data_IF_216788705688
#
_entry.id   IF_216788705688
#
_cell.length_a   1.000
_cell.length_b   1.000
_cell.length_c   1.000
_cell.angle_alpha   90.00
_cell.angle_beta   90.00
_cell.angle_gamma   90.00
#
_symmetry.space_group_name_H-M   'P 1'
#
loop_
_entity.id
_entity.type
_entity.pdbx_description
1 polymer ?
#
# COMPACT_ATOMS: atom_id res chain seq x y z
N UNK A 1 -16.08 -6.18 -30.40
CA UNK A 1 -14.66 -5.84 -30.79
C UNK A 1 -13.80 -6.47 -29.76
N UNK A 2 -12.32 -6.84 -30.22
CA UNK A 2 -11.63 -7.77 -29.18
C UNK A 2 -10.13 -6.20 -29.24
N UNK A 3 -9.50 -6.38 -28.30
CA UNK A 3 -8.24 -5.50 -27.78
C UNK A 3 -6.63 -6.83 -28.05
N UNK A 4 -6.15 -6.30 -28.43
CA UNK A 4 -4.50 -6.47 -28.45
C UNK A 4 -3.75 -6.04 -27.32
N UNK A 5 -3.25 -6.17 -26.26
CA UNK A 5 -3.07 -4.90 -25.39
C UNK A 5 -1.45 -5.41 -25.14
N UNK A 6 -0.57 -4.68 -25.37
CA UNK A 6 0.85 -4.93 -25.78
C UNK A 6 1.47 -5.28 -26.61
N UNK A 7 0.63 -4.47 -27.63
CA UNK A 7 0.75 -5.21 -29.04
C UNK A 7 2.26 -4.70 -29.75
N UNK A 8 3.27 -4.37 -28.83
CA UNK A 8 4.59 -3.99 -29.94
C UNK A 8 4.50 -4.17 -31.04
N UNK A 9 5.65 -5.00 -32.10
CA UNK A 9 5.04 -4.57 -33.00
C UNK A 9 5.35 -5.30 -34.20
N UNK A 10 3.95 -6.37 -33.51
CA UNK A 10 2.86 -7.42 -34.20
C UNK A 10 1.82 -6.73 -34.29
N UNK A 11 1.37 -6.32 -35.08
CA UNK A 11 -0.08 -6.18 -35.54
C UNK A 11 -0.82 -7.30 -36.00
N UNK A 12 -2.23 -7.15 -35.43
CA UNK A 12 -2.94 -8.26 -35.74
C UNK A 12 -4.42 -7.87 -36.33
N UNK A 13 -4.92 -7.96 -37.38
CA UNK A 13 -5.87 -7.24 -38.31
C UNK A 13 -7.01 -7.01 -37.48
N UNK A 14 -7.47 -8.64 -36.88
CA UNK A 14 -8.86 -9.08 -36.09
C UNK A 14 -8.96 -8.32 -35.00
N UNK A 15 -8.13 -7.42 -34.25
CA UNK A 15 -7.75 -6.51 -33.14
C UNK A 15 -7.44 -5.26 -33.04
N UNK A 16 -7.98 -4.38 -32.15
CA UNK A 16 -7.71 -3.17 -31.78
C UNK A 16 -6.86 -3.09 -31.27
N UNK A 17 -5.26 -2.85 -32.00
CA UNK A 17 -4.00 -2.58 -31.09
C UNK A 17 -3.48 -1.73 -30.49
N UNK A 18 -3.35 -2.20 -29.27
CA UNK A 18 -2.99 -1.21 -27.83
C UNK A 18 -1.41 -0.79 -27.63
N UNK A 19 -0.71 -0.28 -28.02
CA UNK A 19 0.60 -0.13 -26.83
C UNK A 19 0.64 0.73 -26.37
N UNK A 20 1.68 1.22 -25.30
CA UNK A 20 2.14 2.16 -24.40
C UNK A 20 3.33 3.30 -25.11
N UNK A 21 4.43 2.55 -25.74
CA UNK A 21 5.44 2.55 -26.20
C UNK A 21 5.78 2.49 -27.49
N UNK A 22 5.09 1.91 -28.60
CA UNK A 22 4.76 1.52 -29.98
C UNK A 22 4.33 2.25 -30.66
N UNK A 23 4.47 3.58 -31.65
CA UNK A 23 3.26 4.45 -31.95
C UNK A 23 3.13 3.76 -33.34
N UNK A 24 4.03 3.17 -34.06
CA UNK A 24 4.18 2.79 -35.57
C UNK A 24 3.10 1.86 -36.15
N UNK A 25 2.54 0.88 -35.09
CA UNK A 25 1.94 -0.79 -35.26
C UNK A 25 0.57 -0.44 -34.54
N UNK A 26 0.81 0.62 -33.18
CA UNK A 26 -0.86 0.38 -32.19
C UNK A 26 -1.74 1.38 -33.30
N UNK A 27 -2.72 1.05 -33.11
CA UNK A 27 -4.39 1.82 -33.38
C UNK A 27 -4.35 2.78 -32.29
N UNK A 28 -4.04 2.64 -30.83
CA UNK A 28 -4.20 3.69 -30.03
C UNK A 28 -3.01 3.07 -28.95
N UNK A 29 -2.61 4.53 -28.56
CA UNK A 29 -1.23 4.92 -27.35
C UNK A 29 -1.82 4.71 -26.27
N UNK A 30 -1.84 3.58 -25.80
CA UNK A 30 -2.18 3.96 -24.32
C UNK A 30 -1.87 2.72 -23.31
N UNK A 31 -1.55 3.54 -22.13
CA UNK A 31 -1.27 2.22 -21.16
C UNK A 31 -2.63 0.88 -20.65
N UNK A 32 -1.92 -0.11 -20.47
CA UNK A 32 -2.66 -1.08 -20.11
C UNK A 32 -3.74 -1.53 -19.10
N UNK A 33 -3.20 -0.16 -18.06
CA UNK A 33 -3.99 -0.12 -16.82
C UNK A 33 -4.83 1.54 -16.78
N UNK A 34 -4.92 2.02 -18.18
CA UNK A 34 -5.64 2.94 -18.18
C UNK A 34 -6.66 3.13 -19.73
N UNK A 35 -7.39 2.44 -20.15
CA UNK A 35 -8.03 2.24 -21.73
C UNK A 35 -8.94 3.04 -21.73
N UNK A 36 -9.22 3.81 -23.11
CA UNK A 36 -9.99 4.46 -23.05
C UNK A 36 -11.26 4.04 -24.17
N UNK A 37 -11.43 3.11 -23.45
CA UNK A 37 -12.55 2.75 -24.09
C UNK A 37 -14.21 2.05 -23.00
N UNK A 38 -15.01 2.14 -23.24
CA UNK A 38 -16.16 2.02 -22.88
C UNK A 38 -16.87 1.14 -21.70
N UNK A 39 -17.33 0.99 -20.22
CA UNK A 39 -17.49 -0.30 -19.50
C UNK A 39 -18.42 -1.26 -20.74
N UNK A 40 -17.63 -2.35 -20.46
CA UNK A 40 -18.22 -3.80 -21.29
C UNK A 40 -18.57 -3.45 -23.11
N UNK A 41 -17.55 -2.64 -23.06
CA UNK A 41 -17.12 -2.44 -24.75
C UNK A 41 -16.53 -3.85 -25.67
N UNK A 42 -15.65 -4.05 -24.91
CA UNK A 42 -15.26 -5.77 -25.72
C UNK A 42 -15.10 -7.13 -25.02
N UNK A 43 -15.14 -7.77 -26.45
CA UNK A 43 -15.75 -9.12 -26.15
C UNK A 43 -14.37 -10.03 -26.37
N UNK A 44 -13.34 -9.77 -26.37
CA UNK A 44 -12.15 -10.54 -25.81
C UNK A 44 -11.09 -9.16 -25.73
N UNK A 45 -10.05 -10.03 -24.57
CA UNK A 45 -8.46 -9.32 -24.68
C UNK A 45 -7.44 -10.21 -24.76
N UNK A 46 -6.57 -10.06 -25.18
CA UNK A 46 -5.48 -10.77 -25.33
C UNK A 46 -4.17 -9.78 -25.03
N UNK A 47 -3.47 -10.14 -23.78
CA UNK A 47 -2.27 -9.59 -23.45
C UNK A 47 -1.08 -10.32 -23.34
N UNK A 48 -0.47 -10.57 -24.35
CA UNK A 48 0.90 -11.76 -24.52
C UNK A 48 2.09 -10.76 -24.43
N UNK A 49 2.86 -11.45 -23.69
CA UNK A 49 4.18 -11.06 -23.15
C UNK A 49 3.74 -9.27 -22.20
N UNK A 50 2.67 -9.05 -21.85
CA UNK A 50 3.18 -7.52 -21.55
C UNK A 50 2.54 -7.80 -19.92
N UNK A 51 2.31 -8.71 -19.15
CA UNK A 51 2.49 -8.55 -17.49
C UNK A 51 3.53 -8.75 -16.79
N UNK A 52 4.22 -9.27 -17.49
CA UNK A 52 5.95 -9.36 -16.44
C UNK A 52 6.56 -7.89 -16.65
N UNK A 53 6.09 -6.83 -17.68
CA UNK A 53 6.83 -5.89 -17.88
C UNK A 53 5.97 -4.62 -17.15
N UNK A 54 5.12 -5.24 -16.32
CA UNK A 54 3.82 -4.49 -14.72
C UNK A 54 4.17 -5.20 -13.67
N UNK A 55 4.29 -4.05 -13.13
CA UNK A 55 5.18 -4.43 -11.24
C UNK A 55 3.68 -5.20 -10.40
N UNK A 56 4.13 -5.59 -9.88
CA UNK A 56 2.58 -6.15 -8.84
C UNK A 56 0.81 -5.16 -8.85
N UNK A 57 1.37 -3.87 -8.29
CA UNK A 57 0.21 -2.95 -8.33
C UNK A 57 -0.44 -2.37 -9.63
N UNK A 58 0.49 -2.30 -10.77
CA UNK A 58 0.22 -2.15 -12.05
C UNK A 58 -0.31 -3.09 -12.91
N UNK A 59 -0.01 -3.97 -12.50
CA UNK A 59 -0.82 -5.58 -12.87
C UNK A 59 -2.56 -5.47 -11.90
N UNK A 60 -2.69 -5.52 -10.89
CA UNK A 60 -3.73 -5.59 -10.59
C UNK A 60 -4.55 -4.59 -10.90
N UNK A 61 -4.19 -2.97 -11.27
CA UNK A 61 -4.80 -2.47 -11.85
C UNK A 61 -4.88 -2.58 -13.48
N UNK A 62 -4.20 -2.87 -14.48
CA UNK A 62 -4.21 -3.81 -15.55
C UNK A 62 -5.03 -4.81 -15.94
N UNK A 63 -5.47 -5.63 -14.87
CA UNK A 63 -6.36 -6.72 -14.84
C UNK A 63 -7.58 -6.30 -14.38
N UNK A 64 -7.88 -5.13 -13.45
CA UNK A 64 -8.95 -4.29 -13.38
C UNK A 64 -9.70 -3.48 -14.53
N UNK A 65 -9.04 -2.89 -14.90
CA UNK A 65 -8.88 -2.32 -16.15
C UNK A 65 -9.60 -3.13 -17.31
N UNK A 66 -8.90 -4.67 -17.63
CA UNK A 66 -9.12 -5.44 -18.55
C UNK A 66 -10.58 -5.70 -17.81
N UNK A 67 -10.86 -6.19 -16.41
CA UNK A 67 -12.11 -6.60 -16.15
C UNK A 67 -13.31 -5.33 -16.45
N UNK A 68 -13.01 -3.81 -16.60
CA UNK A 68 -13.77 -2.82 -16.88
C UNK A 68 -14.42 -2.95 -18.29
N UNK A 69 -13.72 -2.99 -19.42
CA UNK A 69 -14.45 -2.94 -20.49
C UNK A 69 -14.57 -4.39 -21.18
N UNK A 70 -14.02 -5.36 -20.62
CA UNK A 70 -15.01 -6.59 -21.20
C UNK A 70 -16.00 -6.70 -20.59
N UNK A 71 -16.53 -7.42 -21.85
CA UNK A 71 -18.45 -7.87 -21.93
C UNK A 71 -18.42 -8.90 -20.15
N UNK A 72 -19.86 -8.98 -19.93
CA UNK A 72 -19.91 -10.67 -19.52
C UNK A 72 -20.09 -11.24 -20.19
N UNK A 73 -18.81 -12.21 -20.07
CA UNK A 73 -18.56 -13.43 -19.65
C UNK A 73 -17.40 -13.26 -21.40
N UNK A 74 -17.14 -11.97 -21.21
CA UNK A 74 -16.03 -11.86 -22.18
C UNK A 74 -14.49 -12.50 -22.04
N UNK A 75 -14.00 -13.07 -22.86
CA UNK A 75 -12.43 -13.58 -22.41
C UNK A 75 -11.07 -12.74 -22.25
N UNK A 76 -10.41 -13.13 -21.53
CA UNK A 76 -8.71 -12.80 -21.43
C UNK A 76 -7.98 -13.93 -21.54
N UNK A 77 -7.10 -13.54 -22.19
CA UNK A 77 -6.08 -14.59 -22.58
C UNK A 77 -4.84 -13.68 -22.69
N UNK A 78 -4.38 -13.87 -21.22
CA UNK A 78 -2.58 -13.65 -20.34
C UNK A 78 -1.47 -14.78 -20.92
N UNK A 79 -0.69 -14.58 -21.94
CA UNK A 79 0.48 -14.73 -21.93
C UNK A 79 1.52 -14.55 -20.95
N UNK A 80 3.05 -15.11 -20.67
CA UNK A 80 4.20 -14.52 -19.54
C UNK A 80 4.79 -15.46 -19.45
N UNK A 81 5.97 -15.46 -19.08
CA UNK A 81 7.29 -16.03 -18.95
C UNK A 81 6.72 -17.09 -17.95
N UNK A 82 7.07 -18.79 -18.17
CA UNK A 82 6.82 -19.63 -17.03
C UNK A 82 8.01 -19.60 -16.39
N UNK A 83 7.72 -18.88 -15.39
CA UNK A 83 8.95 -18.36 -13.70
C UNK A 83 9.71 -20.07 -13.73
N UNK A 84 9.07 -21.21 -13.06
CA UNK A 84 8.84 -22.28 -12.53
C UNK A 84 9.97 -23.34 -13.52
N UNK A 85 9.65 -23.13 -14.95
CA UNK A 85 10.48 -23.97 -15.97
C UNK A 85 11.39 -23.22 -16.50
N UNK A 86 11.54 -21.61 -16.33
CA UNK A 86 12.74 -20.85 -16.55
C UNK A 86 13.46 -21.02 -15.52
N UNK A 87 13.23 -21.24 -13.95
CA UNK A 87 13.67 -21.82 -13.26
C UNK A 87 15.03 -22.82 -13.25
N UNK A 88 13.95 -24.05 -14.08
CA UNK A 88 14.66 -25.20 -14.01
C UNK A 88 15.72 -25.30 -14.84
N UNK A 89 15.52 -24.44 -16.22
CA UNK A 89 16.29 -24.41 -17.18
C UNK A 89 17.49 -23.55 -16.44
N UNK A 90 16.95 -22.74 -16.22
CA UNK A 90 18.29 -22.12 -15.60
C UNK A 90 18.94 -22.53 -14.22
N UNK A 91 18.65 -23.40 -13.43
CA UNK A 91 19.28 -24.62 -12.73
C UNK A 91 20.86 -25.35 -13.21
N UNK A 92 20.07 -26.19 -14.92
CA UNK A 92 20.32 -27.11 -15.91
C UNK A 92 21.45 -26.79 -16.24
N UNK A 93 21.38 -25.60 -16.39
CA UNK A 93 22.05 -24.65 -18.01
C UNK A 93 23.58 -24.14 -17.05
N UNK A 94 24.61 -24.69 -18.61
CA UNK A 94 25.92 -23.96 -18.48
C UNK A 94 26.38 -22.84 -18.22
N UNK A 95 27.57 -21.97 -18.22
CA UNK A 95 27.95 -20.90 -17.94
C UNK A 95 26.86 -19.92 -18.99
N UNK A 96 27.25 -19.96 -19.86
CA UNK A 96 26.81 -19.21 -21.10
C UNK A 96 25.49 -19.45 -21.71
N UNK A 97 24.59 -20.36 -21.13
CA UNK A 97 22.96 -20.34 -21.15
C UNK A 97 22.73 -19.65 -20.14
N UNK A 98 23.31 -19.77 -19.06
CA UNK A 98 22.68 -18.79 -17.89
C UNK A 98 23.07 -17.69 -18.05
N UNK A 99 24.02 -16.79 -19.00
CA UNK A 99 23.61 -15.69 -19.24
C UNK A 99 22.85 -15.10 -20.13
N UNK A 100 22.20 -16.01 -21.12
CA UNK A 100 20.66 -15.80 -22.39
C UNK A 100 20.06 -16.27 -21.45
N UNK A 101 19.45 -16.52 -20.39
CA UNK A 101 18.08 -17.35 -19.63
C UNK A 101 18.19 -16.34 -18.76
N UNK A 102 18.95 -15.16 -18.08
CA UNK A 102 18.77 -14.10 -17.52
C UNK A 102 17.60 -12.91 -18.19
N UNK A 103 17.86 -13.24 -19.22
CA UNK A 103 16.75 -12.21 -20.27
C UNK A 103 15.60 -12.79 -20.22
N UNK A 104 15.43 -13.83 -19.72
CA UNK A 104 13.98 -14.33 -20.08
C UNK A 104 13.22 -14.13 -18.29
N UNK A 105 14.29 -13.87 -17.61
CA UNK A 105 13.54 -12.88 -16.20
C UNK A 105 13.63 -11.86 -15.89
N UNK A 106 14.47 -10.80 -16.61
CA UNK A 106 15.17 -9.40 -16.06
C UNK A 106 14.45 -8.71 -17.53
N UNK A 107 14.24 -9.22 -18.94
CA UNK A 107 13.85 -8.81 -19.74
C UNK A 107 15.12 -7.86 -20.59
N UNK A 108 14.68 -6.68 -21.28
CA UNK A 108 15.81 -5.96 -21.90
C UNK A 108 16.00 -5.12 -21.19
N UNK A 109 17.17 -4.71 -20.26
CA UNK A 109 17.44 -3.15 -19.80
C UNK A 109 16.81 -1.87 -20.75
N UNK A 110 15.80 -1.56 -21.27
CA UNK A 110 15.12 -0.46 -21.71
C UNK A 110 13.87 -0.46 -21.59
N UNK A 111 13.45 1.06 -21.54
CA UNK A 111 11.85 1.68 -21.24
C UNK A 111 11.23 0.61 -21.73
N UNK A 112 10.83 0.37 -21.18
CA UNK A 112 8.93 -0.49 -21.55
C UNK A 112 9.47 -1.99 -21.73
N UNK A 113 10.60 -2.41 -21.75
CA UNK A 113 11.26 -3.91 -21.97
C UNK A 113 11.67 -4.84 -21.18
N UNK A 114 12.19 -4.07 -20.18
CA UNK A 114 12.54 -4.55 -19.04
C UNK A 114 11.22 -5.47 -18.16
N UNK A 115 11.53 -6.81 -17.88
CA UNK A 115 10.63 -7.12 -16.19
C UNK A 115 10.46 -6.70 -15.67
N UNK A 116 9.69 -6.17 -15.09
CA UNK A 116 9.48 -5.89 -12.94
C UNK A 116 9.17 -6.74 -12.63
N UNK A 117 8.63 -7.57 -13.32
CA UNK A 117 7.96 -9.11 -12.40
C UNK A 117 7.65 -10.31 -13.01
N UNK A 118 8.38 -11.22 -12.58
CA UNK A 118 7.93 -13.11 -13.39
C UNK A 118 7.06 -13.48 -12.67
N UNK A 119 6.05 -13.60 -12.72
CA UNK A 119 4.53 -14.41 -11.92
C UNK A 119 4.60 -15.64 -12.01
N UNK A 120 5.03 -16.03 -11.01
CA UNK A 120 4.60 -17.42 -10.56
C UNK A 120 2.89 -17.75 -10.99
N UNK A 121 2.31 -18.66 -11.38
CA UNK A 121 1.19 -18.63 -12.07
C UNK A 121 0.32 -18.85 -10.59
N UNK A 122 0.46 -19.36 -9.96
CA UNK A 122 -0.23 -18.93 -8.32
C UNK A 122 -0.52 -17.57 -8.28
N UNK A 123 0.42 -16.85 -8.18
CA UNK A 123 0.02 -15.33 -8.18
C UNK A 123 -0.81 -14.58 -8.87
N UNK A 124 -0.75 -14.91 -10.32
CA UNK A 124 -1.36 -14.50 -11.13
C UNK A 124 -3.05 -15.13 -11.54
N UNK A 125 -2.98 -16.69 -10.83
CA UNK A 125 -4.45 -16.70 -10.81
C UNK A 125 -5.06 -15.75 -9.49
N UNK A 126 -4.19 -15.63 -7.74
CA UNK A 126 -4.37 -15.06 -7.01
C UNK A 126 -5.70 -13.88 -7.53
N UNK A 127 -4.19 -12.71 -8.39
CA UNK A 127 -4.52 -11.87 -9.04
C UNK A 127 -6.19 -11.64 -9.67
N UNK A 128 -5.80 -13.05 -10.82
CA UNK A 128 -7.32 -12.73 -11.27
C UNK A 128 -8.66 -13.01 -10.67
N UNK A 129 -8.94 -13.93 -9.82
CA UNK A 129 -9.37 -13.98 -9.09
C UNK A 129 -9.81 -12.91 -8.33
N UNK A 130 -8.77 -12.28 -7.54
CA UNK A 130 -9.22 -10.87 -6.52
C UNK A 130 -9.94 -9.93 -7.75
N UNK A 131 -9.81 -10.02 -9.01
CA UNK A 131 -9.69 -8.47 -9.87
C UNK A 131 -11.55 -9.23 -10.44
N UNK A 132 -12.08 -10.16 -10.42
CA UNK A 132 -13.39 -10.60 -10.65
C UNK A 132 -13.37 -11.77 -11.70
N UNK A 133 -11.97 -12.18 -12.21
CA UNK A 133 -12.10 -13.25 -13.55
C UNK A 133 -12.31 -14.96 -12.71
N UNK A 134 -13.09 -15.60 -13.58
CA UNK A 134 -13.68 -17.22 -13.39
C UNK A 134 -12.98 -18.05 -14.64
N UNK A 135 -13.30 -19.24 -14.25
CA UNK A 135 -12.76 -20.29 -14.98
C UNK A 135 -11.11 -20.39 -15.79
N UNK A 136 -10.39 -19.92 -15.02
CA UNK A 136 -9.03 -19.43 -15.19
C UNK A 136 -8.50 -21.39 -15.43
N UNK A 137 -8.06 -21.51 -16.89
CA UNK A 137 -7.05 -22.25 -17.29
C UNK A 137 -5.61 -22.35 -17.60
N UNK A 138 -5.16 -22.95 -16.82
CA UNK A 138 -3.28 -22.65 -17.71
C UNK A 138 -2.86 -23.92 -18.33
N UNK A 139 -1.90 -23.20 -19.51
CA UNK A 139 -1.25 -24.20 -20.29
C UNK A 139 0.14 -24.04 -20.28
N UNK A 140 1.02 -24.52 -20.01
CA UNK A 140 2.82 -24.34 -20.37
C UNK A 140 3.05 -24.70 -21.47
N UNK A 141 3.34 -24.20 -22.80
CA UNK A 141 4.35 -24.18 -23.64
C UNK A 141 5.60 -23.77 -23.88
N UNK A 142 5.97 -24.10 -25.32
CA UNK A 142 7.43 -22.82 -25.86
C UNK A 142 7.13 -22.18 -26.56
N UNK A 143 6.93 -20.77 -26.63
CA UNK A 143 6.85 -19.69 -27.60
C UNK A 143 8.09 -19.87 -29.05
N UNK A 144 7.79 -18.92 -29.92
CA UNK A 144 8.63 -18.81 -31.25
C UNK A 144 10.27 -19.27 -30.69
N UNK A 145 10.33 -18.41 -29.51
CA UNK A 145 12.28 -18.45 -29.21
C UNK A 145 12.66 -19.63 -28.21
N UNK A 146 11.69 -20.45 -28.30
CA UNK A 146 12.07 -21.43 -27.47
C UNK A 146 12.05 -20.92 -25.77
N UNK A 147 11.26 -20.52 -25.27
CA UNK A 147 11.36 -19.51 -23.87
C UNK A 147 10.38 -19.90 -23.18
N UNK A 148 10.46 -21.03 -22.15
CA UNK A 148 8.83 -21.39 -21.23
C UNK A 148 8.65 -20.57 -21.12
N UNK A 149 6.96 -20.63 -21.32
CA UNK A 149 6.03 -19.78 -21.15
C UNK A 149 4.52 -20.30 -20.90
N UNK A 150 3.54 -19.81 -20.17
CA UNK A 150 2.43 -20.26 -19.86
C UNK A 150 1.22 -18.96 -20.40
N UNK A 151 0.08 -20.10 -20.79
CA UNK A 151 -0.58 -19.43 -21.12
C UNK A 151 -2.53 -19.40 -20.21
N UNK A 152 -2.75 -18.49 -19.70
CA UNK A 152 -3.96 -18.61 -18.64
C UNK A 152 -4.82 -17.66 -19.78
N UNK A 153 -5.99 -18.47 -19.86
CA UNK A 153 -7.58 -18.40 -20.70
C UNK A 153 -8.55 -17.76 -19.22
N UNK A 154 -9.02 -16.99 -19.31
CA UNK A 154 -10.28 -16.65 -18.40
C UNK A 154 -11.36 -16.02 -18.69
N UNK A 155 -12.13 -15.86 -17.54
CA UNK A 155 -13.70 -15.12 -18.16
C UNK A 155 -14.28 -13.98 -17.36
N UNK A 156 -14.62 -13.08 -17.60
CA UNK A 156 -15.49 -12.20 -16.99
C UNK A 156 -16.85 -12.65 -16.41
N UNK A 157 -17.00 -12.40 -15.25
CA UNK A 157 -17.87 -13.25 -14.51
C UNK A 157 -19.41 -12.47 -15.05
N UNK A 158 -20.13 -13.41 -15.72
CA UNK A 158 -21.05 -13.06 -16.62
C UNK A 158 -22.26 -12.30 -16.16
N UNK A 159 -22.66 -12.39 -14.73
CA UNK A 159 -23.77 -12.27 -13.68
C UNK A 159 -24.08 -12.12 -12.13
N UNK A 160 -24.65 -11.37 -11.64
CA UNK A 160 -24.84 -11.57 -9.70
C UNK A 160 -24.12 -10.47 -9.60
N UNK A 161 -24.74 -10.22 -7.67
CA UNK A 161 -23.87 -9.24 -7.35
C UNK A 161 -22.47 -9.40 -7.15
N UNK A 162 -21.77 -10.02 -7.30
CA UNK A 162 -20.68 -9.97 -7.39
C UNK A 162 -20.02 -9.43 -8.67
N UNK A 163 -20.48 -9.71 -9.79
CA UNK A 163 -20.03 -9.16 -10.96
C UNK A 163 -20.45 -7.22 -10.61
N UNK A 164 -21.53 -6.88 -10.19
CA UNK A 164 -21.37 -5.49 -10.13
C UNK A 164 -20.35 -4.91 -9.27
N UNK A 165 -20.02 -5.67 -8.33
CA UNK A 165 -19.07 -5.06 -6.96
C UNK A 165 -17.79 -4.68 -7.92
N UNK A 166 -17.11 -6.18 -8.42
CA UNK A 166 -15.92 -6.22 -9.48
C UNK A 166 -16.14 -4.88 -10.70
N UNK A 167 -17.23 -4.51 -11.14
CA UNK A 167 -16.96 -3.98 -11.88
C UNK A 167 -16.82 -2.29 -11.56
N UNK A 168 -17.70 -2.15 -10.11
CA UNK A 168 -17.50 -0.80 -9.25
C UNK A 168 -16.08 -0.70 -8.85
N UNK A 169 -15.41 -1.95 -8.35
CA UNK A 169 -14.25 -1.73 -8.05
C UNK A 169 -13.30 -1.56 -9.12
N UNK A 170 -13.71 -1.77 -9.83
CA UNK A 170 -12.50 -1.60 -11.63
C UNK A 170 -12.75 -0.21 -12.13
N UNK A 171 -14.23 0.51 -12.09
CA UNK A 171 -14.24 1.63 -12.32
C UNK A 171 -13.65 2.80 -10.78
N UNK A 172 -13.29 2.12 -9.67
CA UNK A 172 -12.77 2.75 -8.52
C UNK A 172 -11.39 2.70 -8.80
N UNK A 173 -10.57 2.17 -9.10
CA UNK A 173 -9.37 1.95 -9.89
C UNK A 173 -8.51 3.46 -10.79
N UNK A 174 -9.87 3.13 -11.82
CA UNK A 174 -9.88 3.99 -12.87
C UNK A 174 -10.03 5.37 -12.20
N UNK A 175 -10.64 5.86 -11.80
CA UNK A 175 -10.66 7.40 -11.26
C UNK A 175 -9.79 7.44 -10.21
N UNK A 176 -9.29 6.78 -9.28
CA UNK A 176 -8.35 6.90 -8.17
C UNK A 176 -6.82 6.66 -9.23
N UNK A 177 -6.53 6.07 -10.35
CA UNK A 177 -5.44 6.59 -11.30
C UNK A 177 -5.63 7.81 -12.38
N UNK A 178 -6.77 8.29 -12.54
CA UNK A 178 -6.70 9.37 -13.09
C UNK A 178 -6.82 10.90 -11.98
N UNK A 179 -7.43 10.22 -10.71
CA UNK A 179 -6.86 11.36 -10.08
C UNK A 179 -5.96 11.81 -9.73
N UNK A 180 -4.98 11.14 -9.60
CA UNK A 180 -2.99 11.39 -9.25
C UNK A 180 -3.51 10.17 -8.03
N UNK A 181 -4.12 9.73 -7.35
CA UNK A 181 -4.34 9.58 -5.85
C UNK A 181 -3.30 8.01 -5.88
N UNK A 182 -3.05 7.70 -7.07
CA UNK A 182 -2.38 6.35 -6.66
C UNK A 182 -0.52 6.70 -7.36
N UNK A 183 0.65 5.78 -6.98
CA UNK A 183 1.62 6.19 -7.27
C UNK A 183 2.57 5.28 -7.06
N UNK A 184 2.21 4.28 -8.24
CA UNK A 184 3.13 2.84 -8.47
C UNK A 184 4.35 3.03 -8.02
N UNK A 185 5.21 4.29 -8.29
CA UNK A 185 6.38 4.57 -7.56
C UNK A 185 7.16 4.41 -5.80
N UNK A 186 5.68 4.53 -5.45
CA UNK A 186 5.79 3.74 -3.88
C UNK A 186 4.51 3.00 -2.96
N UNK A 187 5.47 2.13 -3.37
CA UNK A 187 4.68 0.50 -3.17
C UNK A 187 4.35 0.36 -2.03
N UNK A 188 4.75 0.76 -0.68
CA UNK A 188 4.20 0.93 0.29
C UNK A 188 3.04 1.51 0.86
N UNK A 189 2.74 2.60 0.13
CA UNK A 189 1.44 3.49 -0.05
C UNK A 189 0.66 2.50 -0.92
N UNK A 190 0.92 2.15 -2.26
CA UNK A 190 -0.32 1.25 -2.82
C UNK A 190 -0.70 0.11 -2.18
N UNK A 191 0.51 -0.24 -1.18
CA UNK A 191 -0.40 -1.35 -0.81
C UNK A 191 -1.90 -0.88 0.50
N UNK A 192 -1.03 0.38 1.28
CA UNK A 192 -2.54 0.48 2.17
C UNK A 192 -3.77 1.45 1.78
N UNK A 193 -3.37 1.09 0.42
CA UNK A 193 -4.27 2.04 -0.72
C UNK A 193 -5.22 1.05 -1.12
N UNK A 194 -4.31 -0.12 -1.87
CA UNK A 194 -5.15 -1.35 -2.36
C UNK A 194 -5.76 -2.12 -0.98
N UNK A 195 -5.06 -2.47 0.01
CA UNK A 195 -5.86 -2.62 0.92
C UNK A 195 -7.28 -2.25 1.32
N UNK A 196 -7.63 -1.25 1.27
CA UNK A 196 -8.79 -0.04 1.70
C UNK A 196 -9.65 -0.66 0.84
N UNK A 197 -9.26 -0.46 -0.80
CA UNK A 197 -10.07 -0.82 -1.83
C UNK A 197 -10.68 -2.26 -1.99
N UNK A 198 -9.66 -3.14 -1.39
CA UNK A 198 -10.24 -4.70 -1.29
C UNK A 198 -11.32 -4.92 -0.20
N UNK A 199 -11.20 -3.99 1.13
CA UNK A 199 -12.06 -3.60 1.89
C UNK A 199 -13.49 -2.65 1.45
N UNK A 200 -13.58 -1.84 0.82
CA UNK A 200 -14.48 -1.32 -0.21
C UNK A 200 -15.38 -2.86 -0.66
N UNK A 201 -14.21 -3.71 -1.54
CA UNK A 201 -15.23 -4.53 -2.29
C UNK A 201 -15.43 -5.82 -1.42
N UNK A 202 -15.11 -6.32 0.11
CA UNK A 202 -15.45 -7.13 0.99
C UNK A 202 -17.24 -6.66 1.43
N UNK A 203 -17.49 -5.12 1.80
CA UNK A 203 -18.09 -4.51 1.86
C UNK A 203 -19.53 -4.05 1.69
N UNK A 204 -19.16 -3.96 0.27
CA UNK A 204 -20.33 -3.72 -0.67
C UNK A 204 -20.84 -5.28 -0.92
N UNK A 205 -19.63 -6.26 -1.29
CA UNK A 205 -20.32 -7.82 -1.32
C UNK A 205 -21.13 -8.07 0.06
N UNK A 206 -20.64 -7.98 1.24
CA UNK A 206 -21.26 -8.32 2.36
C UNK A 206 -22.32 -7.58 2.11
N UNK A 207 -22.75 -6.13 2.05
CA UNK A 207 -23.78 -5.54 2.04
C UNK A 207 -25.10 -5.66 1.25
N UNK A 208 -24.78 -6.35 -0.29
CA UNK A 208 -25.18 -6.81 -1.06
C UNK A 208 -26.05 -8.13 -0.84
N UNK A 209 -25.35 -9.02 0.06
CA UNK A 209 -25.67 -10.35 0.19
C UNK A 209 -26.74 -10.61 1.70
N UNK A 210 -26.06 -9.39 2.28
CA UNK A 210 -27.18 -9.67 3.46
C UNK A 210 -28.33 -8.65 3.52
N UNK A 211 -28.26 -7.59 2.99
CA UNK A 211 -29.02 -6.48 2.54
C UNK A 211 -29.03 -5.21 3.77
N UNK A 212 -28.24 -5.50 4.73
CA UNK A 212 -27.52 -4.63 5.62
C UNK A 212 -27.07 -3.27 5.18
N UNK A 213 -27.96 -2.20 5.50
CA UNK A 213 -27.65 -1.15 4.97
C UNK A 213 -26.18 -0.22 6.04
N UNK A 214 -26.49 -0.53 7.23
CA UNK A 214 -25.53 -0.75 8.73
C UNK A 214 -24.12 -0.95 7.71
N UNK A 215 -23.34 -2.20 7.42
CA UNK A 215 -22.64 -1.97 6.66
C UNK A 215 -21.85 -1.26 5.50
N UNK A 216 -22.68 0.02 4.95
CA UNK A 216 -22.03 0.84 4.04
C UNK A 216 -22.02 1.87 4.80
N UNK A 217 -22.66 1.99 6.03
CA UNK A 217 -22.37 3.20 6.85
C UNK A 217 -20.95 3.45 7.81
N UNK A 218 -20.84 2.14 8.20
CA UNK A 218 -19.71 1.26 8.85
C UNK A 218 -18.15 1.63 7.88
N UNK A 219 -18.41 1.25 6.61
CA UNK A 219 -17.68 1.51 5.27
C UNK A 219 -17.27 2.88 5.08
N UNK A 220 -17.97 3.95 4.81
CA UNK A 220 -17.75 5.09 4.84
C UNK A 220 -17.11 5.93 5.98
N UNK A 221 -17.81 5.52 7.34
CA UNK A 221 -16.81 5.98 8.50
C UNK A 221 -15.51 5.75 8.89
N UNK A 222 -15.13 4.54 8.37
CA UNK A 222 -13.96 4.31 7.94
C UNK A 222 -12.91 5.03 7.15
N UNK A 223 -13.67 5.14 5.93
CA UNK A 223 -13.20 6.05 4.52
C UNK A 223 -12.69 6.95 4.91
N UNK A 224 -13.45 7.95 5.32
CA UNK A 224 -13.56 9.04 5.70
C UNK A 224 -12.35 9.57 6.65
N UNK A 225 -12.34 8.82 7.87
CA UNK A 225 -10.83 9.27 8.54
C UNK A 225 -9.55 8.70 8.00
N UNK A 226 -9.49 7.86 7.29
CA UNK A 226 -8.34 7.22 6.95
C UNK A 226 -7.72 7.26 5.34
N UNK A 227 -8.51 7.63 4.33
CA UNK A 227 -8.29 8.11 3.11
C UNK A 227 -9.44 9.14 3.05
N UNK A 228 -10.11 10.38 3.23
CA UNK A 228 -11.00 10.78 2.46
C UNK A 228 -11.02 11.17 1.32
N UNK A 229 -10.40 11.01 0.71
CA UNK A 229 -9.57 11.26 -0.81
C UNK A 229 -10.92 10.00 -1.73
N UNK A 230 -10.18 8.84 -1.44
CA UNK A 230 -10.83 7.44 -1.96
C UNK A 230 -12.72 7.42 -1.61
N UNK A 231 -13.54 8.39 -0.80
CA UNK A 231 -14.43 8.51 -0.67
C UNK A 231 -14.94 9.23 -1.85
N UNK A 232 -14.20 10.54 -2.42
CA UNK A 232 -15.09 11.58 -3.23
C UNK A 232 -15.06 10.59 -4.65
N UNK A 233 -13.92 9.44 -4.81
CA UNK A 233 -14.12 8.40 -6.07
C UNK A 233 -15.34 7.24 -6.19
N UNK A 234 -15.13 7.15 -4.94
CA UNK A 234 -15.86 6.24 -4.86
C UNK A 234 -17.55 6.18 -4.48
N UNK A 235 -17.60 7.62 -4.13
CA UNK A 235 -19.29 8.30 -4.53
C UNK A 235 -19.47 8.58 -5.76
N UNK A 236 -18.87 8.91 -6.31
CA UNK A 236 -18.70 9.32 -7.75
C UNK A 236 -19.06 7.55 -8.94
N UNK A 237 -18.09 6.78 -8.13
CA UNK A 237 -18.66 5.68 -9.07
C UNK A 237 -19.99 4.91 -8.63
N UNK A 238 -20.14 5.00 -7.61
CA UNK A 238 -21.55 4.14 -6.93
C UNK A 238 -22.97 5.28 -6.97
N UNK A 239 -23.01 6.23 -7.36
CA UNK A 239 -24.17 7.04 -7.76
C UNK A 239 -25.46 6.27 -8.06
N UNK A 240 -25.40 5.59 -8.59
CA UNK A 240 -26.63 4.99 -9.65
C UNK A 240 -26.90 3.92 -9.20
N UNK A 241 -25.94 3.57 -7.68
CA UNK A 241 -25.90 1.20 -7.62
C UNK A 241 -27.08 1.71 -6.33
N UNK A 242 -27.64 2.74 -5.52
CA UNK A 242 -28.04 2.42 -4.66
C UNK A 242 -28.07 2.15 -3.32
N UNK A 243 -26.74 2.33 -2.82
CA UNK A 243 -26.03 1.60 -1.85
C UNK A 243 -26.69 3.10 -0.40
N UNK A 244 -26.19 4.33 -1.01
CA UNK A 244 -27.20 4.85 -0.41
C UNK A 244 -28.05 6.08 -0.56
N UNK A 245 -28.38 6.77 0.00
CA UNK A 245 -30.04 7.84 -0.24
C UNK A 245 -29.13 8.82 -0.51
N UNK A 246 -29.91 10.01 -1.26
CA UNK A 246 -29.65 10.86 -1.81
C UNK A 246 -29.34 12.17 -0.29
N UNK A 247 -29.64 12.12 0.63
CA UNK A 247 -29.55 12.96 1.96
C UNK A 247 -28.03 12.24 1.84
N UNK A 248 -27.94 10.80 2.03
CA UNK A 248 -26.18 10.79 2.62
C UNK A 248 -25.10 11.09 1.68
N UNK A 249 -25.98 11.21 0.45
CA UNK A 249 -24.49 11.00 -0.46
C UNK A 249 -23.71 12.62 -0.48
N UNK A 250 -24.65 13.59 -0.24
CA UNK A 250 -24.66 14.72 0.34
C UNK A 250 -24.01 14.98 0.83
N UNK A 251 -24.18 15.02 2.19
CA UNK A 251 -23.52 14.73 4.21
C UNK A 251 -22.35 14.17 3.79
N UNK A 252 -22.22 12.50 3.35
CA UNK A 252 -20.40 12.37 3.53
C UNK A 252 -19.75 12.61 1.89
N UNK A 253 -20.40 13.59 1.03
CA UNK A 253 -19.53 14.28 -0.10
C UNK A 253 -19.10 15.71 0.67
N UNK A 254 -19.85 16.59 1.32
CA UNK A 254 -19.25 17.52 1.89
C UNK A 254 -18.60 17.40 3.27
N UNK A 255 -18.88 16.35 3.91
CA UNK A 255 -17.98 16.13 4.75
C UNK A 255 -16.74 15.31 4.74
N UNK A 256 -16.61 14.47 3.07
CA UNK A 256 -15.02 14.22 2.76
C UNK A 256 -14.26 15.44 2.54
N UNK A 257 -15.08 16.35 1.51
CA UNK A 257 -14.52 17.60 1.08
C UNK A 257 -13.94 18.49 2.42
N UNK A 258 -14.56 18.72 3.88
CA UNK A 258 -14.66 19.49 4.82
C UNK A 258 -12.91 18.41 5.26
N UNK A 259 -12.66 17.27 5.23
CA UNK A 259 -11.66 16.35 6.40
C UNK A 259 -10.60 16.60 5.43
N UNK A 260 -10.65 16.44 3.71
CA UNK A 260 -9.67 16.87 3.25
C UNK A 260 -9.59 18.38 3.20
N UNK A 261 -9.73 19.52 3.26
CA UNK A 261 -9.32 20.34 3.14
C UNK A 261 -8.54 21.37 4.77
N UNK A 262 -9.20 20.29 6.07
CA UNK A 262 -8.65 20.49 7.10
C UNK A 262 -7.63 19.33 7.44
N UNK A 263 -6.83 18.28 6.29
CA UNK A 263 -6.09 17.50 6.45
C UNK A 263 -6.23 16.61 7.94
N UNK A 264 -7.35 15.87 7.67
CA UNK A 264 -7.46 15.14 8.94
C UNK A 264 -6.71 13.84 8.83
N UNK A 265 -5.89 13.32 8.35
CA UNK A 265 -5.04 12.70 8.19
C UNK A 265 -3.98 12.74 8.57
N UNK A 266 -3.28 14.35 8.30
CA UNK A 266 -2.02 14.78 9.41
C UNK A 266 -2.25 15.07 10.90
N UNK A 267 -3.70 15.38 10.83
CA UNK A 267 -4.12 16.12 12.66
C UNK A 267 -4.30 14.68 13.15
N UNK A 268 -4.60 13.49 12.51
CA UNK A 268 -4.64 12.04 13.07
C UNK A 268 -2.94 11.51 13.25
N UNK A 269 -2.31 11.91 12.65
CA UNK A 269 -1.11 11.40 12.90
C UNK A 269 -0.17 12.37 13.93
N UNK A 270 -0.58 13.51 13.87
CA UNK A 270 -0.20 14.38 15.24
C UNK A 270 -1.00 14.06 16.56
N UNK A 271 -2.08 13.84 16.58
CA UNK A 271 -2.24 12.82 17.98
C UNK A 271 -1.80 11.91 18.51
N UNK A 272 -1.04 10.69 17.15
CA UNK A 272 -0.11 9.94 17.68
C UNK A 272 0.96 10.18 18.37
N UNK A 273 1.71 11.39 18.27
CA UNK A 273 2.81 12.09 18.72
C UNK A 273 2.66 12.50 20.01
N UNK A 274 1.75 13.00 20.32
CA UNK A 274 1.00 13.68 21.30
C UNK A 274 0.48 12.76 22.20
N UNK A 275 0.19 11.52 22.34
CA UNK A 275 0.18 10.17 23.17
C UNK A 275 1.31 10.10 24.04
N UNK A 276 1.39 9.54 25.79
CA UNK A 276 2.60 9.14 26.03
C UNK A 276 3.88 8.35 25.49
N UNK A 277 4.61 8.07 26.24
CA UNK A 277 6.00 7.40 25.39
C UNK A 277 6.42 6.38 26.34
N UNK A 278 5.33 5.36 26.59
CA UNK A 278 5.71 4.13 27.09
C UNK A 278 5.68 3.16 26.64
N UNK A 279 6.57 2.40 26.36
CA UNK A 279 7.48 1.28 25.62
C UNK A 279 6.31 0.04 25.74
N UNK A 280 6.06 -0.61 24.50
CA UNK A 280 4.66 -1.54 24.02
C UNK A 280 3.20 -0.92 24.34
N UNK A 281 3.15 0.36 24.25
CA UNK A 281 1.74 0.93 23.74
C UNK A 281 1.26 1.33 22.46
N UNK A 282 2.37 1.12 21.35
CA UNK A 282 1.96 1.65 20.22
C UNK A 282 0.13 1.41 19.76
N UNK A 283 0.01 -0.16 19.98
CA UNK A 283 -0.94 -0.19 19.59
C UNK A 283 -2.57 0.07 20.23
N UNK A 284 -2.45 0.50 21.46
CA UNK A 284 -3.53 1.14 22.35
C UNK A 284 -3.00 2.25 21.71
N UNK A 285 -1.84 3.44 21.63
CA UNK A 285 -2.79 4.62 21.16
C UNK A 285 -3.12 4.77 20.12
N UNK A 286 -2.39 3.83 18.95
CA UNK A 286 -3.13 4.00 17.65
C UNK A 286 -4.90 3.61 17.75
N UNK A 287 -5.18 2.23 18.70
CA UNK A 287 -6.60 2.61 18.39
C UNK A 287 -7.66 3.72 19.50
N UNK A 288 -6.87 4.17 19.76
CA UNK A 288 -7.16 4.97 20.82
C UNK A 288 -7.57 6.10 19.64
N UNK A 289 -6.68 6.87 19.35
CA UNK A 289 -7.03 7.53 18.41
C UNK A 289 -7.80 7.51 16.65
N UNK A 290 -7.94 5.85 16.73
CA UNK A 290 -8.78 5.35 15.56
C UNK A 290 -9.96 5.29 16.28
N UNK A 291 -10.44 5.11 17.16
CA UNK A 291 -11.95 5.14 18.03
C UNK A 291 -11.98 6.62 18.36
N UNK A 292 -11.02 7.42 18.61
CA UNK A 292 -11.52 8.94 18.69
C UNK A 292 -12.09 9.20 17.25
N UNK A 293 -11.52 9.31 16.28
CA UNK A 293 -12.14 9.48 14.78
C UNK A 293 -13.17 8.82 14.11
N UNK A 294 -13.03 7.43 14.66
CA UNK A 294 -14.87 6.84 13.90
C UNK A 294 -15.76 7.58 14.96
N UNK A 295 -15.29 7.97 16.49
CA UNK A 295 -16.67 8.35 16.90
C UNK A 295 -17.07 9.95 16.33
N UNK A 296 -15.52 10.17 16.35
CA UNK A 296 -16.28 12.11 15.44
C UNK A 296 -16.62 11.93 14.28
N UNK A 297 -16.78 11.02 13.51
CA UNK A 297 -17.12 11.01 12.04
C UNK A 297 -18.77 10.22 12.42
N UNK A 298 -18.42 9.66 13.09
CA UNK A 298 -20.16 8.87 13.53
C UNK A 298 -20.94 10.25 13.66
N UNK A 299 -20.85 10.83 14.76
CA UNK A 299 -21.24 11.92 15.75
C UNK A 299 -21.44 13.14 14.55
N UNK A 300 -20.80 13.53 13.27
CA UNK A 300 -20.74 14.27 12.41
C UNK A 300 -22.11 13.97 11.49
N UNK A 301 -21.89 12.38 11.31
CA UNK A 301 -22.52 12.21 10.53
C UNK A 301 -24.20 12.00 10.60
N UNK A 302 -24.47 11.96 11.75
CA UNK A 302 -25.52 11.41 12.78
C UNK A 302 -26.35 12.85 13.17
N UNK A 303 -25.75 13.78 13.57
CA UNK A 303 -26.00 14.96 13.87
C UNK A 303 -25.76 15.82 13.31
N UNK A 304 -26.33 16.74 12.51
CA UNK A 304 -26.20 17.94 11.94
C UNK A 304 -26.10 19.31 13.01
N UNK A 305 -26.68 19.39 13.99
CA UNK A 305 -26.74 20.49 15.40
C UNK A 305 -25.43 21.17 15.88
N UNK A 306 -24.05 19.88 15.70
CA UNK A 306 -22.79 19.80 16.51
C UNK A 306 -22.03 20.09 15.72
N UNK A 307 -22.30 19.85 14.12
CA UNK A 307 -21.44 19.86 12.93
C UNK A 307 -20.47 20.78 12.64
N UNK A 308 -20.62 22.03 13.17
CA UNK A 308 -19.89 23.38 13.16
C UNK A 308 -19.00 23.24 14.73
N UNK A 309 -19.31 22.89 15.33
CA UNK A 309 -18.64 22.84 16.51
C UNK A 309 -17.42 21.77 16.42
N UNK A 310 -17.44 20.47 16.19
CA UNK A 310 -16.65 19.62 15.61
C UNK A 310 -15.67 19.62 14.68
N UNK A 311 -16.58 20.07 13.56
CA UNK A 311 -15.17 20.71 12.62
C UNK A 311 -14.45 22.11 12.90
N UNK A 312 -15.02 22.78 14.18
CA UNK A 312 -13.91 23.76 14.39
C UNK A 312 -12.98 23.26 15.38
N UNK A 313 -12.92 21.86 15.99
CA UNK A 313 -12.11 21.16 16.84
C UNK A 313 -11.32 20.62 15.98
N UNK A 314 -11.68 20.06 14.61
CA UNK A 314 -10.77 19.75 13.76
C UNK A 314 -10.02 21.15 13.02
N UNK A 315 -10.54 21.78 12.76
CA UNK A 315 -9.69 23.49 12.33
C UNK A 315 -8.40 23.40 13.42
N UNK A 316 -8.64 23.88 14.53
CA UNK A 316 -7.93 24.07 15.62
C UNK A 316 -6.92 23.08 15.58
N UNK A 317 -6.82 22.14 15.85
CA UNK A 317 -6.39 20.94 16.05
C UNK A 317 -5.04 20.44 14.65
N UNK A 318 -5.55 21.28 13.22
CA UNK A 318 -4.92 21.09 12.26
C UNK A 318 -3.70 22.30 12.10
N UNK A 319 -4.21 23.58 12.98
CA UNK A 319 -2.96 24.73 13.05
C UNK A 319 -2.30 24.42 13.85
N UNK A 320 -2.35 23.66 14.94
CA UNK A 320 -1.31 23.17 15.89
C UNK A 320 0.07 21.96 15.12
N UNK A 321 -0.83 21.38 14.02
CA UNK A 321 -0.45 20.28 13.57
C UNK A 321 1.12 19.88 12.72
N UNK A 322 2.02 19.33 13.13
CA UNK A 322 3.36 19.38 11.88
C UNK A 322 2.46 18.58 10.43
N UNK A 323 2.80 19.24 9.11
CA UNK A 323 3.31 18.59 8.52
C UNK A 323 3.82 17.91 8.19
N UNK A 324 3.43 16.66 8.05
CA UNK A 324 3.61 15.60 7.50
C UNK A 324 3.48 14.66 6.60
N UNK A 325 2.59 15.45 5.27
CA UNK A 325 2.35 14.67 4.35
C UNK A 325 2.12 13.43 3.88
N UNK A 326 1.33 12.70 4.64
CA UNK A 326 0.85 11.64 4.59
C UNK A 326 -0.92 11.23 3.98
N UNK A 327 -0.79 10.73 3.19
CA UNK A 327 -2.13 10.42 2.08
C UNK A 327 -3.33 10.03 2.96
N UNK A 328 -2.30 8.90 3.96
CA UNK A 328 -3.21 7.81 4.66
C UNK A 328 -3.29 7.81 5.99
N UNK A 329 -4.15 7.28 6.81
CA UNK A 329 -3.90 6.89 8.18
C UNK A 329 -3.69 5.73 8.71
N UNK A 330 -2.45 4.63 8.25
CA UNK A 330 -2.68 3.73 8.28
C UNK A 330 -0.98 3.28 9.47
N UNK A 331 -1.30 2.45 9.98
CA UNK A 331 0.36 1.74 11.10
C UNK A 331 1.51 1.56 9.96
N UNK A 332 1.56 1.19 8.81
CA UNK A 332 2.65 0.84 8.06
C UNK A 332 2.90 1.90 7.88
N UNK A 333 2.58 3.59 7.31
CA UNK A 333 2.76 4.47 6.75
C UNK A 333 3.45 5.62 8.12
N UNK A 334 2.93 5.12 9.55
CA UNK A 334 3.41 5.98 10.92
C UNK A 334 4.71 4.89 11.35
N UNK A 335 5.18 3.63 10.74
CA UNK A 335 6.27 2.81 11.59
C UNK A 335 7.45 3.45 10.37
N UNK A 336 6.77 3.50 9.29
CA UNK A 336 7.99 3.94 7.85
C UNK A 336 8.62 5.39 8.06
N UNK A 337 7.28 6.38 8.97
CA UNK A 337 7.64 7.75 9.04
C UNK A 337 8.57 7.29 9.83
N UNK A 338 8.41 6.88 11.35
CA UNK A 338 9.02 6.53 12.56
C UNK A 338 10.75 6.31 12.28
N UNK A 339 10.71 5.37 11.54
CA UNK A 339 12.03 4.64 10.53
C UNK A 339 12.73 5.54 10.03
N UNK A 340 11.97 6.51 8.95
CA UNK A 340 12.83 7.20 8.31
C UNK A 340 13.37 8.21 8.85
N UNK A 341 12.81 9.19 10.50
CA UNK A 341 13.15 10.14 11.13
C UNK A 341 14.38 9.23 11.62
N UNK A 342 14.40 7.77 12.58
CA UNK A 342 14.98 7.20 13.27
C UNK A 342 16.44 7.63 12.53
N UNK A 343 16.51 6.99 11.15
CA UNK A 343 17.80 6.62 10.16
C UNK A 343 18.16 7.88 10.20
N UNK A 344 17.66 9.33 9.79
CA UNK A 344 18.26 10.84 10.15
C UNK A 344 18.94 10.60 11.34
N UNK A 345 18.47 10.11 12.69
CA UNK A 345 18.65 10.10 13.36
C UNK A 345 20.19 9.68 13.47
N UNK A 346 20.40 8.50 13.41
CA UNK A 346 21.64 7.78 13.00
C UNK A 346 22.84 8.77 12.78
N UNK A 347 22.58 9.17 10.99
CA UNK A 347 23.05 10.02 10.35
C UNK A 347 23.85 11.63 11.36
N UNK A 348 22.64 12.52 11.82
CA UNK A 348 22.91 13.56 13.26
C UNK A 348 24.05 12.40 13.91
N UNK A 349 23.99 11.46 14.45
CA UNK A 349 24.90 10.92 15.48
C UNK A 349 25.61 10.91 14.76
N UNK A 350 26.16 10.32 13.84
CA UNK A 350 27.83 10.00 12.93
C UNK A 350 28.10 11.95 13.08
N UNK A 351 27.58 12.61 12.25
CA UNK A 351 27.95 13.96 12.25
C UNK A 351 28.35 14.88 13.63
N UNK A 352 28.19 13.53 14.58
CA UNK A 352 28.24 14.34 16.30
C UNK A 352 27.38 15.48 16.63
N UNK A 353 26.31 15.94 15.67
CA UNK A 353 25.41 16.62 15.98
C UNK A 353 24.28 15.78 16.95
N UNK A 354 24.88 15.47 18.75
CA UNK A 354 23.87 14.80 19.61
C UNK A 354 22.48 15.64 19.73
N UNK A 355 22.55 16.57 19.74
CA UNK A 355 21.59 17.28 19.81
C UNK A 355 20.29 16.96 19.22
N UNK A 356 20.47 17.56 18.10
CA UNK A 356 19.83 17.19 16.90
C UNK A 356 19.44 15.64 16.54
N UNK A 357 20.24 14.68 16.93
CA UNK A 357 20.25 12.85 17.10
C UNK A 357 19.10 13.13 18.13
N UNK A 358 19.11 13.48 19.30
CA UNK A 358 18.16 13.05 20.33
C UNK A 358 16.91 13.67 20.09
N UNK A 359 16.59 15.03 19.47
CA UNK A 359 15.54 15.30 18.65
C UNK A 359 14.83 14.56 17.77
N UNK A 360 15.58 13.98 16.86
CA UNK A 360 15.19 12.57 15.92
C UNK A 360 14.40 12.00 16.70
N UNK A 361 15.81 11.06 17.57
CA UNK A 361 15.38 9.83 18.41
C UNK A 361 13.77 9.92 19.15
N UNK A 362 13.83 11.15 19.68
CA UNK A 362 12.90 11.38 20.36
C UNK A 362 11.48 11.34 19.24
N UNK A 363 11.40 12.12 18.32
CA UNK A 363 10.73 12.42 17.22
C UNK A 363 9.78 10.77 16.95
N UNK A 364 11.18 9.96 16.39
CA UNK A 364 10.54 8.30 16.49
C UNK A 364 9.81 7.70 17.15
N UNK A 365 10.14 8.05 18.39
CA UNK A 365 9.26 7.15 19.64
C UNK A 365 8.61 7.23 19.89
N UNK A 366 7.74 9.07 19.61
CA UNK A 366 6.77 9.40 19.54
C UNK A 366 6.15 8.93 18.59
N UNK A 367 6.34 8.70 17.42
CA UNK A 367 5.48 8.25 16.24
C UNK A 367 5.46 6.43 16.30
N UNK A 368 6.35 5.67 17.02
CA UNK A 368 6.48 4.31 16.85
C UNK A 368 7.41 3.96 18.27
N UNK A 369 6.74 3.47 19.18
CA UNK A 369 7.20 3.46 21.05
C UNK A 369 7.27 2.00 21.11
N UNK A 370 7.03 1.06 19.95
CA UNK A 370 6.97 -0.65 20.55
C UNK A 370 8.38 -1.05 19.83
N UNK A 371 9.32 -0.12 19.23
CA UNK A 371 10.84 -0.10 18.85
C UNK A 371 11.83 -0.55 19.45
N UNK A 372 12.27 -1.16 20.39
CA UNK A 372 13.33 -1.24 21.11
C UNK A 372 14.70 -0.62 20.96
N UNK A 373 15.19 -0.59 19.61
CA UNK A 373 16.09 0.06 19.27
C UNK A 373 16.34 1.49 19.25
N UNK A 374 15.29 2.00 18.70
CA UNK A 374 14.97 3.36 18.54
C UNK A 374 14.76 4.22 20.23
N UNK A 375 14.43 3.60 21.34
CA UNK A 375 14.98 3.66 22.92
C UNK A 375 16.23 3.05 23.39
N UNK A 376 16.87 1.92 22.83
CA UNK A 376 18.63 2.04 23.28
C UNK A 376 19.39 3.65 22.40
N UNK A 377 18.85 3.72 20.92
CA UNK A 377 20.07 5.01 20.31
C UNK A 377 20.02 6.69 20.99
N UNK A 378 18.05 6.46 21.78
CA UNK A 378 18.35 7.34 22.27
C UNK A 378 18.86 7.54 23.56
N UNK A 379 19.02 6.36 24.56
CA UNK A 379 20.17 6.07 25.45
C UNK A 379 21.73 6.71 25.42
N UNK A 380 21.88 5.58 24.21
CA UNK A 380 23.49 6.31 23.76
C UNK A 380 23.51 7.70 23.52
N UNK A 381 22.44 7.76 22.80
CA UNK A 381 23.12 9.51 22.35
C UNK A 381 22.59 10.67 23.96
N UNK A 382 21.99 10.34 24.79
CA UNK A 382 22.11 10.78 25.94
C UNK A 382 22.90 10.72 26.72
N UNK A 383 23.54 9.42 26.63
CA UNK A 383 24.98 9.33 26.80
C UNK A 383 25.90 9.79 26.58
N UNK A 384 26.18 10.80 25.62
CA UNK A 384 27.08 11.13 24.72
C UNK A 384 26.86 12.78 24.98
N UNK A 385 25.60 13.15 25.02
CA UNK A 385 25.33 14.34 25.56
C UNK A 385 25.49 14.37 27.60
N UNK A 386 25.92 13.13 27.88
CA UNK A 386 26.12 13.37 29.37
C UNK A 386 25.24 13.98 30.17
N UNK A 387 24.28 13.36 29.61
CA UNK A 387 23.04 13.63 30.77
C UNK A 387 22.73 11.98 31.06
N UNK A 388 23.83 11.78 31.87
CA UNK A 388 23.62 10.38 32.87
C UNK A 388 22.12 9.95 33.22
N UNK A 389 20.93 10.80 33.95
CA UNK A 389 20.21 10.85 34.68
C UNK A 389 19.05 10.28 33.52
N UNK A 390 18.78 11.06 32.45
CA UNK A 390 17.97 10.94 31.83
C UNK A 390 18.32 9.33 30.84
N UNK A 391 19.44 9.37 30.56
CA UNK A 391 20.10 8.13 30.03
C UNK A 391 19.52 6.56 30.76
N UNK A 392 19.60 6.70 31.93
CA UNK A 392 19.14 5.67 32.65
C UNK A 392 17.63 4.93 32.86
N UNK A 393 16.93 6.46 32.56
CA UNK A 393 15.74 6.27 32.49
C UNK A 393 15.20 5.39 31.15
N UNK A 394 15.95 6.02 29.78
CA UNK A 394 15.53 5.60 28.68
C UNK A 394 16.21 4.00 28.85
N UNK A 395 17.44 3.77 29.30
CA UNK A 395 17.78 2.50 29.25
C UNK A 395 16.68 1.29 29.95
N UNK A 396 16.20 1.94 31.43
CA UNK A 396 14.90 1.17 31.91
C UNK A 396 13.91 0.72 30.85
N UNK A 397 13.51 1.47 30.31
CA UNK A 397 12.72 1.63 29.19
C UNK A 397 12.96 0.83 27.87
N UNK A 398 13.87 0.57 27.65
CA UNK A 398 14.91 -0.20 26.35
C UNK A 398 14.70 -1.42 27.13
N UNK A 399 15.38 -1.89 28.32
CA UNK A 399 15.29 -3.11 29.14
C UNK A 399 13.80 -3.77 29.34
N UNK A 400 12.96 -3.09 29.73
CA UNK A 400 11.17 -3.29 29.59
C UNK A 400 11.22 -4.14 28.26
N UNK A 401 11.32 -3.14 27.13
CA UNK A 401 10.82 -3.25 25.49
C UNK A 401 11.32 -4.68 24.91
N UNK A 402 12.77 -5.00 25.61
CA UNK A 402 13.27 -6.07 24.60
C UNK A 402 12.53 -7.44 25.55
N UNK A 403 12.14 -7.64 26.88
CA UNK A 403 11.67 -8.61 27.47
C UNK A 403 10.11 -9.41 26.48
N UNK A 404 9.53 -7.97 26.22
CA UNK A 404 8.21 -8.30 25.16
C UNK A 404 8.21 -8.30 24.18
N UNK A 405 9.39 -7.52 23.55
CA UNK A 405 9.44 -7.99 21.72
C UNK A 405 9.91 -9.38 21.25
N UNK A 406 9.23 -10.03 20.45
CA UNK A 406 9.95 -11.72 19.53
C UNK A 406 11.21 -10.89 18.81
N UNK A 407 12.54 -11.30 19.46
CA UNK A 407 13.67 -11.20 18.42
C UNK A 407 14.55 -12.35 18.20
N UNK A 408 15.00 -12.53 17.53
CA UNK A 408 16.53 -13.58 17.60
C UNK A 408 17.68 -12.83 18.31
N UNK A 409 18.28 -14.03 19.08
CA UNK A 409 19.22 -13.97 20.50
C UNK A 409 18.67 -12.45 21.26
N UNK A 410 17.45 -12.62 21.56
CA UNK A 410 17.23 -11.64 23.06
C UNK A 410 17.93 -11.84 24.16
N UNK A 411 18.63 -12.73 24.16
CA UNK A 411 19.65 -13.22 25.64
C UNK A 411 20.80 -12.15 25.47
N UNK A 412 21.35 -12.13 24.33
CA UNK A 412 22.58 -11.48 23.84
C UNK A 412 22.41 -10.08 23.65
N UNK A 413 21.66 -9.83 23.45
CA UNK A 413 21.03 -7.95 23.11
C UNK A 413 20.53 -7.62 24.33
N UNK A 414 19.39 -7.96 25.14
CA UNK A 414 19.55 -7.94 26.76
C UNK A 414 20.75 -7.62 27.90
N UNK A 415 22.06 -8.85 27.32
CA UNK A 415 23.12 -8.58 28.07
C UNK A 415 23.94 -7.43 27.70
N UNK A 416 23.86 -7.24 26.13
CA UNK A 416 24.41 -6.23 25.62
C UNK A 416 23.97 -4.55 26.26
N UNK A 417 22.96 -4.56 26.07
CA UNK A 417 21.81 -3.52 26.84
C UNK A 417 22.22 -3.37 28.44
N UNK A 418 22.22 -4.51 29.17
CA UNK A 418 22.78 -4.18 30.55
C UNK A 418 23.90 -3.96 30.65
N UNK A 419 25.08 -4.18 30.05
CA UNK A 419 26.08 -3.87 30.47
C UNK A 419 26.32 -2.11 30.19
N UNK A 420 25.83 -1.70 29.46
CA UNK A 420 25.97 -0.20 28.60
C UNK A 420 25.14 0.60 30.47
N UNK A 421 23.64 -0.26 30.46
CA UNK A 421 23.29 0.47 31.76
C UNK A 421 23.61 0.65 32.80
N UNK A 422 24.42 -0.78 33.09
CA UNK A 422 25.44 -1.38 34.34
C UNK A 422 26.37 0.04 34.54
N UNK A 423 27.06 0.25 33.51
CA UNK A 423 28.21 1.60 33.17
C UNK A 423 27.52 2.85 33.31
N UNK A 424 26.05 3.11 32.94
CA UNK A 424 25.61 4.67 33.15
C UNK A 424 25.44 4.80 34.27
N UNK A 425 25.25 3.54 35.14
CA UNK A 425 24.96 4.06 36.63
C UNK A 425 25.54 3.77 37.37
N UNK A 426 27.08 3.02 37.32
CA UNK A 426 28.05 3.21 38.12
C UNK A 426 29.15 3.98 37.71
N UNK A 427 28.90 4.19 36.55
CA UNK A 427 30.42 5.13 35.73
C UNK A 427 31.64 4.39 36.41
N UNK A 428 31.59 3.37 35.86
CA UNK A 428 33.18 2.57 36.02
C UNK A 428 33.33 1.55 35.38
N UNK A 429 34.79 1.10 35.02
CA UNK A 429 35.13 0.68 34.13
C UNK A 429 35.54 1.35 32.49
N UNK A 430 36.01 0.70 31.73
CA UNK A 430 35.79 1.23 30.16
C UNK A 430 34.64 1.72 30.16
N UNK A 431 35.10 3.03 29.14
CA UNK A 431 33.83 3.43 28.44
C UNK A 431 32.93 2.76 27.38
N UNK A 432 31.60 2.41 27.52
CA UNK A 432 31.39 1.74 26.16
C UNK A 432 30.93 3.16 25.07
N UNK A 433 31.12 2.36 23.59
CA UNK A 433 31.89 3.66 23.01
C UNK A 433 30.24 3.82 22.50
N UNK A 434 28.73 3.51 22.79
CA UNK A 434 27.99 4.00 22.48
C UNK A 434 27.52 4.27 21.17
N UNK A 435 28.03 3.34 20.32
CA UNK A 435 27.86 3.71 18.85
C UNK A 435 26.03 3.40 18.83
N UNK A 436 25.63 4.03 17.87
CA UNK A 436 24.49 3.53 17.23
C UNK A 436 23.62 2.13 16.85
N UNK A 437 22.95 1.74 16.78
CA UNK A 437 22.61 0.07 16.83
C UNK A 437 21.52 0.51 15.37
N UNK A 438 21.89 -0.27 14.60
CA UNK A 438 20.86 0.34 13.08
C UNK A 438 19.58 -1.59 13.24
N UNK A 439 20.51 -2.67 13.25
CA UNK A 439 19.23 -4.04 13.64
C UNK A 439 19.72 -4.95 14.57
#
# INVERSE_FOLDING_TARGET
MKLNIGCGKKYDPDYCNVDLYEDLVADRLMSAYNLEFDDNSCEEIKAIHIIEHLSFFETIYALSEFFRVLEPNGKLIIETPDLEKSCQHYLKADREQKKEILGWFFGIPHKGLQHKLCFPSFLLIDQLENTGFENITTSSFYNHEAIPSVRFNCYKRGNGDDFKVFQIISKLRKELFLTNQIDFTDSFLTKEQEDLVIFIASKLLESRQTKKKELIKELFVELLFKWPEIVKSLLLVIENENYISPGDFLNIKELSELLIEHRIVNVLFNSITEGPTNPGTQRIVFFSVESFARKLIENILNSKENREELIGKIKTLNKTSKDLSNKIFSVALIERTALNIFYLGIKSFHQKNYTHAHNLFLSAIKLNRDNYIFFWNLSKTLARLESYNKSEKVYKKTLRLIKITKVKNKQDLKSQIQEEFDWIKKRKGNRPKFDPIIN
#
